data_IF_273912085267
#
_entry.id   IF_273912085267
#
_cell.length_a   1.000
_cell.length_b   1.000
_cell.length_c   1.000
_cell.angle_alpha   90.00
_cell.angle_beta   90.00
_cell.angle_gamma   90.00
#
_symmetry.space_group_name_H-M   'P 1'
#
loop_
_entity.id
_entity.type
_entity.pdbx_description
1 polymer ?
#
# COMPACT_ATOMS: atom_id res chain seq x y z
N UNK A 1 4.62 1.43 15.56
CA UNK A 1 5.24 0.13 15.87
C UNK A 1 5.97 -0.09 16.97
N UNK A 2 6.54 0.96 18.03
CA UNK A 2 7.52 0.88 19.17
C UNK A 2 7.11 1.02 20.28
N UNK A 3 6.10 1.60 20.39
CA UNK A 3 5.45 1.86 21.88
C UNK A 3 4.48 -0.04 22.43
N UNK A 4 4.05 -0.70 21.49
CA UNK A 4 3.23 -1.46 21.99
C UNK A 4 4.06 -3.05 20.81
N UNK A 5 4.88 -3.09 20.75
CA UNK A 5 5.24 -4.46 19.03
C UNK A 5 4.32 -5.63 20.05
N UNK A 6 4.02 -5.96 21.08
CA UNK A 6 3.61 -7.64 21.23
C UNK A 6 2.11 -7.26 21.09
N UNK A 7 1.32 -6.17 20.88
CA UNK A 7 -0.08 -5.95 20.37
C UNK A 7 -0.44 -6.06 19.17
N UNK A 8 -1.65 -6.74 19.53
CA UNK A 8 -2.75 -7.09 18.23
C UNK A 8 -2.32 -5.73 17.16
N UNK A 9 -2.00 -5.53 15.87
CA UNK A 9 -2.44 -4.64 15.05
C UNK A 9 -3.44 -5.16 14.04
N UNK A 10 -3.17 -6.15 13.71
CA UNK A 10 -4.13 -6.44 12.42
C UNK A 10 -4.95 -8.13 12.33
N UNK A 11 -6.01 -8.12 12.62
CA UNK A 11 -6.78 -9.28 12.24
C UNK A 11 -7.47 -9.85 10.96
N UNK A 12 -7.58 -10.85 10.76
CA UNK A 12 -8.19 -11.22 9.16
C UNK A 12 -8.46 -12.28 9.53
N UNK A 13 -9.89 -13.13 9.74
CA UNK A 13 -10.18 -13.99 9.59
C UNK A 13 -9.47 -15.04 10.96
N UNK A 14 -9.01 -15.61 10.89
CA UNK A 14 -8.04 -16.69 11.80
C UNK A 14 -7.05 -16.33 12.25
N UNK A 15 -6.37 -15.50 11.18
CA UNK A 15 -4.97 -14.95 11.70
C UNK A 15 -5.15 -13.44 12.34
N UNK A 16 -3.95 -13.47 12.91
CA UNK A 16 -3.61 -12.05 13.74
C UNK A 16 -1.95 -12.14 14.14
N UNK A 17 -1.66 -10.95 13.17
CA UNK A 17 -0.47 -10.04 13.63
C UNK A 17 -0.18 -9.22 14.38
N UNK A 18 0.70 -9.30 15.08
CA UNK A 18 0.78 -8.27 16.23
C UNK A 18 1.90 -6.58 15.60
N UNK A 19 1.78 -5.64 15.82
CA UNK A 19 2.58 -4.97 15.50
C UNK A 19 4.18 -4.70 15.14
N UNK A 20 4.33 -6.15 16.09
CA UNK A 20 5.98 -5.98 15.36
C UNK A 20 6.12 -7.07 14.60
N UNK A 21 4.89 -8.33 14.30
CA UNK A 21 5.11 -8.84 12.95
C UNK A 21 4.92 -7.94 11.84
N UNK A 22 3.49 -7.10 11.60
CA UNK A 22 3.64 -6.09 10.59
C UNK A 22 4.39 -5.23 9.99
N UNK A 23 5.41 -4.97 11.31
CA UNK A 23 6.46 -3.90 10.88
C UNK A 23 7.40 -4.71 10.39
N UNK A 24 8.13 -6.02 10.85
CA UNK A 24 8.84 -6.73 9.81
C UNK A 24 8.61 -7.58 8.38
N UNK A 25 7.48 -7.74 8.66
CA UNK A 25 7.28 -8.08 7.22
C UNK A 25 7.16 -7.07 5.85
N UNK A 26 6.19 -6.06 6.15
CA UNK A 26 6.64 -4.11 5.78
C UNK A 26 7.86 -3.89 5.54
N UNK A 27 8.98 -4.11 6.43
CA UNK A 27 10.76 -4.12 6.43
C UNK A 27 11.05 -4.60 5.09
N UNK A 28 10.89 -6.29 5.52
CA UNK A 28 11.27 -6.91 4.13
C UNK A 28 10.65 -6.49 2.94
N UNK A 29 9.50 -6.56 2.61
CA UNK A 29 8.94 -6.15 1.15
C UNK A 29 9.51 -4.45 0.75
N UNK A 30 9.69 -3.34 1.74
CA UNK A 30 10.37 -2.78 1.27
C UNK A 30 11.63 -2.24 1.22
N UNK A 31 12.65 -3.18 1.66
CA UNK A 31 14.08 -3.53 1.28
C UNK A 31 14.04 -4.33 -0.63
N UNK A 32 12.77 -5.48 -0.32
CA UNK A 32 12.78 -5.56 -2.30
C UNK A 32 12.14 -4.88 -2.68
N UNK A 33 11.17 -3.57 -2.55
CA UNK A 33 10.92 -2.82 -3.42
C UNK A 33 12.19 -1.28 -3.69
N UNK A 34 13.12 -1.61 -2.67
CA UNK A 34 13.95 -0.74 -2.89
C UNK A 34 15.18 -1.09 -4.11
N UNK A 35 15.56 -2.89 -3.80
CA UNK A 35 16.58 -3.07 -4.90
C UNK A 35 15.27 -3.22 -6.04
N UNK A 36 14.26 -3.28 -6.13
CA UNK A 36 13.54 -2.88 -7.62
C UNK A 36 13.18 -1.76 -8.19
N UNK A 37 14.11 -0.50 -7.18
CA UNK A 37 14.71 1.00 -7.87
C UNK A 37 13.33 1.91 -7.08
N UNK A 38 12.57 1.57 -5.94
CA UNK A 38 11.26 2.38 -5.32
C UNK A 38 12.25 3.18 -4.32
N UNK A 39 12.25 4.49 -4.35
CA UNK A 39 12.04 5.80 -3.63
C UNK A 39 11.04 6.63 -3.59
N UNK A 40 11.74 7.76 -3.16
CA UNK A 40 11.09 9.11 -2.98
C UNK A 40 10.28 9.09 -4.55
N UNK A 41 8.95 9.39 -4.12
CA UNK A 41 7.48 10.27 -5.35
C UNK A 41 7.74 8.92 -6.26
N UNK A 42 8.46 7.47 -6.05
CA UNK A 42 8.28 6.44 -7.06
C UNK A 42 6.49 5.88 -7.23
N UNK A 43 5.93 5.90 -7.78
CA UNK A 43 4.43 4.94 -7.51
C UNK A 43 4.19 3.66 -7.44
N UNK A 44 3.77 2.40 -6.66
CA UNK A 44 3.69 1.12 -6.96
C UNK A 44 2.37 0.89 -6.52
N UNK A 45 2.44 -0.01 -7.81
CA UNK A 45 0.87 -0.63 -7.54
C UNK A 45 0.41 -1.20 -6.76
N UNK A 46 -0.69 -1.73 -5.86
CA UNK A 46 -1.07 -2.31 -5.60
C UNK A 46 -2.27 -3.25 -5.54
N UNK A 47 -2.49 -4.25 -6.33
CA UNK A 47 -4.31 -4.75 -6.60
C UNK A 47 -4.20 -6.27 -5.40
N UNK A 48 -5.02 -6.32 -4.94
CA UNK A 48 -5.22 -7.26 -3.94
C UNK A 48 -6.56 -7.12 -3.24
N UNK A 49 -7.34 -8.28 -2.96
CA UNK A 49 -8.43 -8.15 -2.08
C UNK A 49 -7.70 -8.03 -0.66
N UNK A 50 -8.98 -8.02 0.05
CA UNK A 50 -8.71 -7.71 1.79
C UNK A 50 -8.09 -9.27 1.89
N UNK A 51 -6.57 -8.74 3.17
CA UNK A 51 -6.29 -9.74 3.45
C UNK A 51 -5.16 -9.06 4.25
N UNK A 52 -4.06 -9.57 5.07
CA UNK A 52 -2.66 -9.14 5.83
C UNK A 52 -2.14 -8.90 5.41
N UNK A 53 -1.76 -9.76 3.53
CA UNK A 53 -0.69 -9.44 2.49
C UNK A 53 -0.82 -7.54 2.30
N UNK A 54 -2.35 -7.82 1.76
CA UNK A 54 -2.76 -6.29 1.62
C UNK A 54 -1.82 -5.42 2.26
N UNK A 55 -1.91 -5.35 3.38
CA UNK A 55 -2.03 -4.36 4.69
C UNK A 55 -0.18 -4.26 4.53
N UNK A 56 0.26 -5.14 4.44
CA UNK A 56 1.41 -5.46 4.65
C UNK A 56 2.15 -4.83 3.31
N UNK A 57 1.96 -5.10 2.13
CA UNK A 57 1.83 -4.33 0.59
C UNK A 57 1.63 -2.70 0.66
N UNK A 58 0.94 -1.87 1.78
CA UNK A 58 0.80 -0.48 1.93
C UNK A 58 1.54 -0.01 2.92
N UNK A 59 2.49 -0.58 3.84
CA UNK A 59 3.13 -0.62 4.80
C UNK A 59 4.79 -0.58 4.14
N UNK A 60 5.16 -1.29 3.07
CA UNK A 60 5.88 -2.19 2.20
C UNK A 60 6.24 -0.56 1.29
N UNK A 61 5.81 -0.03 0.77
CA UNK A 61 5.47 0.79 -0.11
C UNK A 61 6.06 2.02 0.09
N UNK A 62 5.38 2.87 1.67
CA UNK A 62 5.88 3.67 2.13
C UNK A 62 7.00 3.75 2.53
N UNK A 63 7.13 2.15 3.38
CA UNK A 63 8.86 2.30 4.05
C UNK A 63 9.62 2.59 2.89
N UNK A 64 9.62 1.83 1.67
CA UNK A 64 10.37 1.69 0.94
C UNK A 64 10.49 3.04 0.16
N UNK A 65 9.36 4.07 0.41
CA UNK A 65 9.70 5.63 -0.06
C UNK A 65 8.89 5.93 -1.01
N UNK A 66 8.07 4.69 -1.56
CA UNK A 66 7.01 5.60 -2.75
C UNK A 66 5.71 5.36 -1.86
N UNK A 67 4.99 6.13 -2.75
CA UNK A 67 3.74 6.13 -2.59
C UNK A 67 2.92 4.75 -3.51
N UNK A 68 1.73 4.39 -3.09
CA UNK A 68 1.00 3.30 -3.01
C UNK A 68 0.28 3.81 -4.19
N UNK A 69 -0.44 3.52 -5.11
CA UNK A 69 -1.37 3.26 -6.37
C UNK A 69 -2.33 1.90 -6.45
N UNK A 70 -3.30 1.80 -5.27
CA UNK A 70 -4.62 0.78 -5.27
C UNK A 70 -5.20 0.20 -6.65
N UNK A 71 -5.12 -0.62 -6.89
CA UNK A 71 -5.84 -0.94 -8.36
C UNK A 71 -7.02 -1.99 -7.82
N UNK A 72 -8.14 -1.91 -7.84
CA UNK A 72 -9.39 -2.91 -7.00
C UNK A 72 -9.40 -3.99 -8.63
N UNK A 73 -9.19 -5.29 -8.10
CA UNK A 73 -9.29 -6.07 -9.01
C UNK A 73 -10.61 -6.34 -9.49
N UNK A 74 -11.52 -5.57 -9.13
CA UNK A 74 -12.81 -5.78 -9.55
C UNK A 74 -13.01 -4.93 -11.22
N UNK A 75 -12.13 -4.15 -11.19
CA UNK A 75 -12.69 -3.30 -12.05
C UNK A 75 -11.96 -3.77 -13.56
N UNK A 76 -13.03 -3.55 -14.93
CA UNK A 76 -12.64 -4.36 -15.91
C UNK A 76 -11.01 -3.87 -16.48
N UNK A 77 -10.41 -4.67 -17.15
CA UNK A 77 -8.97 -5.24 -17.26
C UNK A 77 -8.74 -3.91 -17.97
N UNK A 78 -9.10 -3.27 -18.84
CA UNK A 78 -9.36 -2.33 -19.59
C UNK A 78 -9.25 -1.26 -19.13
N UNK A 79 -9.36 -0.68 -18.00
CA UNK A 79 -9.79 0.69 -16.97
C UNK A 79 -7.85 0.10 -15.99
N UNK A 80 -7.99 -1.40 -15.34
CA UNK A 80 -6.42 -1.28 -14.97
C UNK A 80 -5.31 -0.78 -15.83
N UNK A 81 -5.30 -1.19 -17.38
CA UNK A 81 -4.25 -1.36 -18.03
C UNK A 81 -4.29 0.75 -18.49
N UNK A 82 -5.27 1.22 -19.00
CA UNK A 82 -5.55 2.62 -19.16
C UNK A 82 -4.90 3.25 -17.38
N UNK A 83 -5.03 2.56 -16.28
CA UNK A 83 -4.40 3.00 -15.32
C UNK A 83 -3.36 3.27 -15.27
N UNK A 84 -2.54 2.00 -15.86
CA UNK A 84 -1.27 1.54 -15.72
C UNK A 84 -0.51 2.24 -16.66
N UNK A 85 -1.07 2.58 -17.64
CA UNK A 85 -0.08 3.44 -19.07
C UNK A 85 -0.42 5.00 -18.19
N UNK A 86 -1.47 5.30 -17.60
CA UNK A 86 -1.22 6.86 -16.95
C UNK A 86 -0.29 7.32 -16.34
N UNK A 87 -0.31 6.24 -15.15
CA UNK A 87 0.51 6.53 -14.00
C UNK A 87 2.23 6.33 -14.41
N UNK A 88 2.36 5.45 -14.88
CA UNK A 88 3.57 4.61 -15.60
C UNK A 88 4.53 4.16 -14.56
N UNK A 89 3.89 3.26 -13.70
CA UNK A 89 4.37 2.47 -12.72
C UNK A 89 5.22 1.42 -13.40
N UNK A 90 6.33 1.14 -12.24
CA UNK A 90 6.46 -0.04 -12.99
C UNK A 90 7.04 -1.25 -12.17
N UNK A 91 6.60 -1.02 -11.19
CA UNK A 91 6.25 -2.23 -10.40
C UNK A 91 5.18 -2.18 -9.73
N UNK A 92 3.92 -3.70 -9.99
CA UNK A 92 2.87 -3.51 -9.12
C UNK A 92 2.79 -4.97 -8.49
N UNK A 93 2.75 -4.82 -6.99
CA UNK A 93 2.32 -5.93 -6.30
C UNK A 93 0.98 -6.66 -6.61
N UNK A 94 1.07 -7.71 -6.34
CA UNK A 94 -0.71 -8.45 -6.82
C UNK A 94 -0.59 -9.51 -5.44
N UNK A 95 -1.58 -9.84 -5.25
CA UNK A 95 -2.62 -10.78 -4.19
C UNK A 95 -2.55 -12.18 -5.46
N UNK A 96 -2.60 -13.30 -4.14
CA UNK A 96 -2.65 -14.83 -5.35
C UNK A 96 -4.06 -14.42 -5.89
N UNK A 97 -3.36 -15.11 -7.31
CA UNK A 97 -4.42 -15.52 -8.46
C UNK A 97 -4.57 -14.34 -9.09
N UNK A 98 -4.33 -13.35 -8.76
CA UNK A 98 -4.66 -11.91 -9.16
C UNK A 98 -3.70 -11.06 -11.11
N UNK A 99 -2.54 -12.30 -11.12
CA UNK A 99 -1.72 -12.10 -12.09
C UNK A 99 -1.85 -11.75 -13.47
N UNK A 100 -3.05 -12.69 -13.52
CA UNK A 100 -3.43 -12.46 -15.09
C UNK A 100 -4.30 -11.10 -15.58
N UNK A 101 -4.99 -10.31 -14.55
CA UNK A 101 -5.56 -9.43 -14.23
C UNK A 101 -4.53 -8.13 -14.90
N UNK A 102 -2.98 -7.89 -14.72
CA UNK A 102 -2.78 -6.93 -15.52
C UNK A 102 -2.50 -7.03 -16.99
N UNK A 103 -2.47 -8.25 -17.92
CA UNK A 103 -2.44 -8.62 -18.96
C UNK A 103 -1.11 -8.43 -19.43
N UNK A 104 -0.80 -7.50 -20.53
CA UNK A 104 0.30 -7.88 -21.16
C UNK A 104 1.33 -6.38 -21.18
N UNK A 105 1.18 -6.33 -19.21
CA UNK A 105 1.90 -4.80 -19.18
C UNK A 105 2.98 -5.30 -19.03
N UNK A 106 4.18 -4.46 -19.50
CA UNK A 106 5.58 -4.84 -19.40
C UNK A 106 6.10 -4.58 -18.05
N UNK A 107 5.59 -4.33 -16.97
CA UNK A 107 6.52 -3.65 -15.84
C UNK A 107 6.85 -5.13 -15.07
N UNK A 108 7.19 -5.16 -13.61
CA UNK A 108 7.34 -5.97 -12.75
C UNK A 108 6.19 -6.37 -12.06
N UNK A 109 5.82 -7.53 -12.04
CA UNK A 109 4.71 -7.99 -10.93
C UNK A 109 5.57 -8.99 -10.18
N UNK A 110 5.00 -8.36 -8.72
CA UNK A 110 5.51 -9.43 -7.43
C UNK A 110 4.70 -9.99 -7.17
N UNK A 111 4.09 -11.31 -6.79
CA UNK A 111 3.95 -11.78 -5.89
C UNK A 111 3.58 -11.65 -4.33
N UNK A 112 2.40 -11.40 -3.34
CA UNK A 112 2.38 -10.46 -2.54
C UNK A 112 2.72 -12.34 -1.36
N UNK A 113 2.39 -13.35 -1.87
CA UNK A 113 2.53 -14.66 -1.57
C UNK A 113 4.28 -15.36 -1.83
N UNK A 114 4.58 -14.72 -2.80
CA UNK A 114 5.92 -15.71 -2.65
C UNK A 114 7.28 -15.51 -1.36
N UNK A 115 7.57 -16.36 -1.08
CA UNK A 115 8.83 -16.57 -0.21
C UNK A 115 9.97 -15.41 -0.82
N UNK A 116 10.33 -15.33 -1.86
CA UNK A 116 11.08 -14.95 -2.26
C UNK A 116 11.81 -13.47 -1.76
N UNK A 117 11.05 -12.75 -1.08
CA UNK A 117 11.26 -11.12 -0.75
C UNK A 117 11.40 -11.75 1.19
N UNK A 118 11.02 -12.88 1.32
CA UNK A 118 11.29 -13.14 3.23
C UNK A 118 12.71 -13.56 3.25
N UNK A 119 13.39 -13.42 2.33
CA UNK A 119 14.86 -13.15 2.98
C UNK A 119 15.20 -12.08 3.07
N UNK A 120 14.62 -10.99 2.45
CA UNK A 120 15.07 -10.08 2.97
C UNK A 120 15.33 -9.29 4.77
N UNK A 121 16.08 -8.04 5.03
CA UNK A 121 16.12 -7.63 6.17
C UNK A 121 14.76 -7.55 6.85
N UNK A 122 14.40 -7.90 8.40
CA UNK A 122 13.31 -7.28 8.55
C UNK A 122 13.50 -5.80 9.65
N UNK A 123 14.37 -5.40 9.39
CA UNK A 123 15.11 -4.05 10.09
C UNK A 123 14.87 -3.22 9.38
N UNK A 124 14.13 -2.03 10.09
CA UNK A 124 13.55 -0.73 9.53
C UNK A 124 14.21 -0.24 8.24
N UNK A 125 14.30 -0.45 7.14
CA UNK A 125 14.93 0.41 6.22
C UNK A 125 15.01 2.31 6.48
N UNK A 126 16.19 2.92 6.65
CA UNK A 126 16.22 3.88 6.36
C UNK A 126 15.64 4.87 5.81
N UNK A 127 14.81 5.98 6.80
CA UNK A 127 13.84 7.05 5.73
C UNK A 127 14.65 7.53 4.31
N UNK A 128 14.05 8.10 3.26
CA UNK A 128 14.17 8.63 2.07
C UNK A 128 13.43 9.10 1.68
N UNK A 129 12.32 9.86 2.61
CA UNK A 129 11.14 10.47 2.15
C UNK A 129 11.14 11.56 3.08
N UNK A 130 10.80 12.93 3.14
CA UNK A 130 9.92 14.08 3.69
C UNK A 130 8.37 14.20 3.24
N UNK A 131 7.87 15.04 3.94
CA UNK A 131 6.70 15.39 4.12
C UNK A 131 6.28 16.15 2.83
N UNK A 132 6.46 16.46 2.18
CA UNK A 132 6.42 17.00 0.88
C UNK A 132 6.05 15.46 -0.61
N UNK A 133 6.88 14.45 0.10
CA UNK A 133 6.51 13.66 -0.77
C UNK A 133 5.41 12.51 -0.83
N UNK A 134 5.29 12.10 -2.00
CA UNK A 134 3.85 11.21 -2.62
C UNK A 134 3.89 10.12 -1.37
N UNK A 135 2.57 10.06 -0.82
CA UNK A 135 2.09 9.13 0.21
C UNK A 135 1.44 7.85 -0.59
N UNK A 136 0.55 8.53 -1.51
CA UNK A 136 -0.26 7.55 -2.37
C UNK A 136 -1.28 8.38 -3.79
N UNK A 137 -1.65 7.61 -4.53
CA UNK A 137 -1.71 8.23 -5.96
C UNK A 137 -3.67 7.18 -6.08
N UNK A 138 -4.51 8.07 -5.43
CA UNK A 138 -5.77 7.30 -6.02
C UNK A 138 -6.12 7.95 -7.61
N UNK A 139 -7.00 7.07 -8.17
CA UNK A 139 -7.60 6.96 -9.38
C UNK A 139 -9.01 7.34 -9.48
N UNK A 140 -9.57 8.35 -9.50
CA UNK A 140 -10.88 8.81 -9.82
C UNK A 140 -11.40 8.91 -11.08
N UNK A 141 -13.23 8.49 -11.29
CA UNK A 141 -13.98 8.98 -12.69
C UNK A 141 -13.71 9.97 -13.05
N UNK A 142 -12.75 10.62 -13.88
CA UNK A 142 -12.63 11.33 -14.90
C UNK A 142 -14.36 12.06 -15.31
N UNK A 143 -14.67 13.30 -15.27
CA UNK A 143 -16.05 13.73 -16.32
C UNK A 143 -15.38 13.46 -17.96
N UNK A 144 -14.29 13.53 -18.16
CA UNK A 144 -14.23 13.28 -19.46
C UNK A 144 -13.66 11.91 -19.83
N UNK A 145 -14.39 11.18 -19.15
CA UNK A 145 -13.85 9.44 -19.17
C UNK A 145 -13.01 9.08 -18.89
N UNK A 146 -11.66 9.74 -19.20
CA UNK A 146 -10.45 9.28 -18.69
C UNK A 146 -10.42 9.34 -17.05
N UNK A 147 -9.39 8.19 -16.32
CA UNK A 147 -9.04 8.19 -15.43
C UNK A 147 -8.26 8.93 -14.65
N UNK A 148 -8.48 10.21 -13.30
CA UNK A 148 -7.42 10.96 -13.21
C UNK A 148 -6.58 10.93 -12.14
N UNK A 149 -5.72 10.68 -11.66
CA UNK A 149 -4.59 10.39 -10.80
C UNK A 149 -4.43 11.42 -9.69
N UNK A 150 -5.16 11.07 -8.50
CA UNK A 150 -5.16 12.26 -7.10
C UNK A 150 -3.80 11.94 -6.29
N UNK A 151 -2.56 12.58 -6.84
CA UNK A 151 -0.99 12.43 -5.89
C UNK A 151 -1.54 13.04 -4.46
N UNK A 152 -1.39 12.55 -3.31
CA UNK A 152 -1.20 13.08 -1.78
C UNK A 152 0.03 12.59 -1.27
N UNK A 153 0.52 14.11 -0.97
CA UNK A 153 1.63 14.32 0.15
C UNK A 153 1.33 13.12 1.06
N UNK A 154 2.68 12.75 1.88
CA UNK A 154 2.70 12.68 3.23
C UNK A 154 2.05 13.70 4.18
N UNK A 155 2.62 15.32 4.17
CA UNK A 155 2.20 15.85 4.84
C UNK A 155 0.39 15.97 5.02
N UNK A 156 -0.13 16.05 3.82
CA UNK A 156 -1.28 15.95 3.86
C UNK A 156 -2.35 15.08 4.45
N UNK A 157 -1.88 13.73 4.56
CA UNK A 157 -2.23 12.48 5.23
C UNK A 157 -2.02 13.02 6.27
N UNK A 158 -0.70 12.83 6.77
CA UNK A 158 -0.21 13.74 8.42
C UNK A 158 -1.43 14.72 9.12
N UNK A 159 -1.36 15.61 8.52
CA UNK A 159 -2.39 16.80 8.99
C UNK A 159 -3.94 16.06 8.91
N UNK A 160 -4.66 15.17 8.73
CA UNK A 160 -5.53 14.25 8.75
C UNK A 160 -6.03 13.73 9.61
N UNK A 161 -4.62 12.83 10.13
CA UNK A 161 -4.80 12.01 10.92
C UNK A 161 -4.66 12.05 12.32
N UNK A 162 -3.65 13.10 11.95
CA UNK A 162 -3.24 13.63 13.25
C UNK A 162 -4.32 14.19 14.34
N UNK A 163 -5.38 15.29 13.44
CA UNK A 163 -6.90 15.92 13.54
C UNK A 163 -7.78 14.93 13.92
N UNK A 164 -7.77 13.55 13.67
CA UNK A 164 -8.90 12.35 13.72
C UNK A 164 -8.79 12.48 15.10
N UNK A 165 -7.13 11.65 15.05
CA UNK A 165 -6.56 11.61 16.81
C UNK A 165 -6.65 12.62 18.15
N UNK A 166 -6.85 13.92 17.79
CA UNK A 166 -7.26 14.71 18.79
C UNK A 166 -8.65 14.43 18.73
N UNK A 167 -9.81 14.81 17.44
CA UNK A 167 -10.87 14.83 17.73
C UNK A 167 -11.96 13.77 18.21
N UNK A 168 -11.26 12.36 17.90
CA UNK A 168 -11.76 10.76 18.60
C UNK A 168 -11.43 10.40 19.33
N UNK A 169 -10.01 10.39 19.60
CA UNK A 169 -9.20 9.91 21.00
C UNK A 169 -8.91 8.17 20.50
N UNK A 170 -9.08 8.01 19.61
CA UNK A 170 -8.62 6.70 19.26
C UNK A 170 -7.61 6.15 20.68
N UNK A 171 -7.73 4.73 21.21
CA UNK A 171 -6.85 4.31 21.94
C UNK A 171 -6.33 2.78 21.41
N UNK A 172 -6.12 1.92 22.65
CA UNK A 172 -5.81 0.89 22.44
C UNK A 172 -6.63 -0.36 22.36
N UNK A 173 -7.25 0.11 23.20
CA UNK A 173 -8.92 -0.78 23.37
C UNK A 173 -9.63 -0.52 22.02
N UNK A 174 -9.40 0.53 21.29
CA UNK A 174 -10.15 0.44 20.10
C UNK A 174 -9.84 -0.80 19.21
N UNK A 175 -11.02 -1.03 18.12
CA UNK A 175 -10.73 -1.77 17.07
C UNK A 175 -11.22 -0.79 15.84
N UNK A 176 -11.12 -0.81 14.71
CA UNK A 176 -11.24 -0.36 13.55
C UNK A 176 -11.64 -1.22 12.11
N UNK A 177 -12.69 -1.23 12.04
CA UNK A 177 -12.96 -2.12 10.56
C UNK A 177 -12.55 -1.14 9.23
N UNK A 178 -11.57 -2.24 8.38
CA UNK A 178 -11.44 -1.72 7.24
C UNK A 178 -12.46 -2.09 6.08
N UNK A 179 -13.30 -1.41 6.16
CA UNK A 179 -14.90 -1.44 5.68
C UNK A 179 -14.67 -1.25 4.00
N UNK A 180 -13.75 -0.11 3.52
CA UNK A 180 -14.32 1.10 2.47
C UNK A 180 -12.82 0.51 1.73
N UNK A 181 -13.58 -0.01 0.24
CA UNK A 181 -12.01 -0.73 -0.85
C UNK A 181 -11.33 0.44 -0.84
N UNK A 182 -10.15 -0.04 -1.05
CA UNK A 182 -8.78 0.21 -0.60
C UNK A 182 -8.20 1.16 -1.57
N UNK A 183 -9.16 1.18 -2.83
CA UNK A 183 -9.29 1.98 -3.95
C UNK A 183 -10.04 3.57 -3.58
N UNK A 184 -10.59 4.01 -2.70
CA UNK A 184 -11.17 5.24 -2.58
C UNK A 184 -10.85 5.79 -1.19
N UNK A 185 -10.21 7.22 -0.95
CA UNK A 185 -9.77 7.66 -0.20
C UNK A 185 -10.33 7.32 1.38
N UNK A 186 -11.30 7.43 1.46
CA UNK A 186 -12.12 7.17 3.03
C UNK A 186 -11.11 5.99 3.63
N UNK A 187 -10.21 5.45 2.65
CA UNK A 187 -9.84 3.45 3.80
C UNK A 187 -8.41 4.58 4.19
N UNK A 188 -7.62 5.56 3.35
CA UNK A 188 -6.47 5.72 4.43
C UNK A 188 -6.90 6.72 5.65
#
# INVERSE_FOLDING_TARGET
>A
MDRAPGATALVYEDRRLSYRELDDQANRLAHLLRRLGIGPDSVVGVMGYRSIELVEALYGVMKAGGAYLPLDPDYPQERVAAILADSGVKVVLVGPGLEDRLGEWPGTCVALEESSWQAEPSKRPQRLTGPENLAYVIYTSGSTGVPKGVAVEHAGIRNRLVWMQEAYGLTTSDRVLQKTPYSFDVSV
#
